data_IF_031773996145
#
_entry.id   IF_031773996145
#
_cell.length_a   1.000
_cell.length_b   1.000
_cell.length_c   1.000
_cell.angle_alpha   90.00
_cell.angle_beta   90.00
_cell.angle_gamma   90.00
#
_symmetry.space_group_name_H-M   'P 1'
#
loop_
_entity.id
_entity.type
_entity.pdbx_description
1 polymer ?
#
# COMPACT_ATOMS: atom_id res chain seq x y z
N UNK A 1 6.12 -12.71 8.90
CA UNK A 1 5.15 -12.50 8.19
C UNK A 1 5.92 -10.67 7.57
N UNK A 2 6.22 -10.24 6.36
CA UNK A 2 6.89 -9.37 5.94
C UNK A 2 5.94 -7.86 5.92
N UNK A 3 6.50 -6.77 5.96
CA UNK A 3 6.25 -5.58 5.75
C UNK A 3 6.82 -4.93 4.40
N UNK A 4 5.37 -4.10 3.26
CA UNK A 4 5.84 -3.13 2.77
C UNK A 4 5.65 -1.42 3.28
N UNK A 5 6.52 -0.79 2.29
CA UNK A 5 6.03 0.63 2.96
C UNK A 5 5.97 1.07 1.06
N UNK A 6 5.07 2.05 0.96
CA UNK A 6 4.61 2.77 -0.09
C UNK A 6 5.06 4.27 0.25
N UNK A 7 5.40 5.03 -0.32
CA UNK A 7 5.78 7.19 -0.30
C UNK A 7 5.06 7.57 -1.04
N UNK A 8 4.58 8.74 -0.59
CA UNK A 8 3.92 9.47 -1.59
C UNK A 8 4.62 10.94 -1.04
N UNK A 9 4.42 11.77 -1.16
CA UNK A 9 5.02 13.01 -1.62
C UNK A 9 4.11 14.17 -1.52
N UNK A 10 3.33 14.92 -0.64
CA UNK A 10 2.45 15.65 -0.65
C UNK A 10 2.25 16.94 -0.01
N UNK A 11 1.04 17.72 -0.56
CA UNK A 11 1.88 19.38 -0.46
C UNK A 11 1.57 19.26 1.20
N UNK A 12 1.96 20.44 1.91
CA UNK A 12 1.85 20.95 2.90
C UNK A 12 0.35 21.53 3.53
N UNK A 13 0.13 21.11 4.75
CA UNK A 13 -1.17 22.01 5.07
C UNK A 13 -2.36 21.25 5.02
N UNK A 14 -2.30 19.80 4.68
CA UNK A 14 -3.71 19.24 3.82
C UNK A 14 -3.95 17.50 5.05
N UNK A 15 -2.90 17.39 5.64
CA UNK A 15 -2.80 16.34 6.53
C UNK A 15 -4.50 15.47 7.46
N UNK A 16 -5.44 16.95 7.22
CA UNK A 16 -6.20 16.18 7.61
C UNK A 16 -7.11 15.89 6.66
N UNK A 17 -7.44 16.79 5.32
CA UNK A 17 -8.01 16.14 4.30
C UNK A 17 -7.72 15.15 3.89
N UNK A 18 -6.54 14.82 3.97
CA UNK A 18 -5.45 13.23 3.51
C UNK A 18 -6.47 12.13 4.78
N UNK A 19 -6.23 12.59 5.51
CA UNK A 19 -6.68 11.41 6.58
C UNK A 19 -7.97 11.35 6.46
N UNK A 20 -9.06 12.37 5.50
CA UNK A 20 -10.44 11.51 5.34
C UNK A 20 -10.85 10.98 4.34
N UNK A 21 -9.90 10.73 3.43
CA UNK A 21 -9.53 10.40 2.10
C UNK A 21 -9.26 8.89 2.69
N UNK A 22 -8.03 8.46 3.57
CA UNK A 22 -7.57 7.34 4.19
C UNK A 22 -8.50 6.70 4.94
N UNK A 23 -9.56 7.53 5.88
CA UNK A 23 -10.62 6.91 6.61
C UNK A 23 -11.81 6.54 6.22
N UNK A 24 -12.25 6.90 4.96
CA UNK A 24 -13.10 6.16 4.68
C UNK A 24 -13.09 5.19 3.39
N UNK A 25 -11.84 4.92 3.42
CA UNK A 25 -11.66 3.44 2.38
C UNK A 25 -11.92 2.33 3.66
N UNK A 26 -12.71 1.72 2.87
CA UNK A 26 -13.28 0.38 3.38
C UNK A 26 -11.95 -0.78 3.23
N UNK A 27 -11.46 -1.26 3.98
CA UNK A 27 -11.07 -2.83 3.17
C UNK A 27 -11.92 -3.33 2.36
N UNK A 28 -10.67 -4.15 1.63
CA UNK A 28 -11.39 -5.07 0.33
C UNK A 28 -12.16 -6.55 1.11
N UNK A 29 -13.10 -6.70 0.15
CA UNK A 29 -13.85 -7.75 0.89
C UNK A 29 -13.30 -9.49 1.09
N UNK A 30 -12.03 -9.21 -0.14
CA UNK A 30 -11.70 -10.49 0.79
C UNK A 30 -9.97 -10.61 0.97
N UNK A 31 -9.42 -10.48 2.26
CA UNK A 31 -7.99 -10.64 2.64
C UNK A 31 -7.28 -11.94 1.99
N UNK A 32 -7.60 -12.85 1.35
CA UNK A 32 -6.79 -13.74 0.84
C UNK A 32 -6.68 -13.76 -0.94
N UNK A 33 -5.85 -13.63 -1.67
CA UNK A 33 -5.19 -13.65 -2.87
C UNK A 33 -4.99 -14.93 -3.57
N UNK A 34 -5.60 -15.31 -4.33
CA UNK A 34 -5.06 -16.36 -4.72
C UNK A 34 -4.08 -16.43 -6.34
N UNK A 35 -3.47 -17.53 -6.57
CA UNK A 35 -2.57 -17.50 -7.67
C UNK A 35 -3.50 -18.07 -8.88
N UNK A 36 -2.97 -18.16 -10.49
CA UNK A 36 -3.62 -18.66 -11.94
C UNK A 36 -3.87 -19.90 -11.44
N UNK A 37 -3.64 -20.61 -10.82
CA UNK A 37 -4.01 -22.02 -10.07
C UNK A 37 -5.05 -22.52 -9.15
N UNK A 38 -5.19 -21.40 -8.42
CA UNK A 38 -6.26 -21.30 -7.36
C UNK A 38 -5.64 -21.25 -6.26
N UNK A 39 -4.04 -21.13 -6.03
CA UNK A 39 -4.03 -21.84 -4.64
C UNK A 39 -3.81 -20.54 -3.96
N UNK A 40 -3.62 -20.37 -2.84
CA UNK A 40 -3.28 -18.85 -2.11
C UNK A 40 -2.14 -18.69 -1.66
N UNK A 41 -1.85 -17.61 -2.52
CA UNK A 41 -0.77 -17.07 -3.16
C UNK A 41 -0.03 -15.65 -2.23
N UNK A 42 -1.04 -14.96 -1.36
CA UNK A 42 -0.79 -13.80 -0.19
C UNK A 42 -1.65 -13.91 0.32
N UNK A 43 -1.43 -13.00 1.52
CA UNK A 43 -2.91 -12.60 2.14
C UNK A 43 -2.39 -11.03 2.48
N UNK A 44 -3.42 -10.27 2.23
CA UNK A 44 -3.35 -8.90 2.68
C UNK A 44 -3.72 -8.97 4.68
N UNK A 45 -2.66 -8.80 5.47
CA UNK A 45 -2.78 -8.85 7.15
C UNK A 45 -3.24 -7.45 7.60
N UNK A 46 -3.09 -6.66 7.05
CA UNK A 46 -2.74 -4.53 7.87
C UNK A 46 -2.43 -4.05 6.60
N UNK A 47 -3.03 -2.75 6.87
CA UNK A 47 -2.89 -1.33 6.06
C UNK A 47 -2.48 -0.60 7.27
N UNK A 48 -1.53 0.43 7.43
CA UNK A 48 -1.07 1.11 8.00
C UNK A 48 -0.87 2.81 7.35
N UNK A 49 -1.53 3.30 7.69
CA UNK A 49 -0.90 5.08 6.78
C UNK A 49 -0.53 5.97 7.67
N UNK A 50 0.64 6.43 7.45
CA UNK A 50 0.87 7.43 8.32
C UNK A 50 1.28 9.05 7.98
N UNK A 51 1.10 9.74 8.23
CA UNK A 51 1.63 11.55 7.48
C UNK A 51 2.93 12.30 8.30
N UNK A 52 3.80 12.65 7.58
CA UNK A 52 4.19 13.51 8.04
C UNK A 52 5.39 14.47 7.51
N UNK A 53 5.12 15.66 8.00
CA UNK A 53 6.02 16.83 7.00
C UNK A 53 6.05 16.62 5.68
N UNK A 54 4.61 16.61 5.41
CA UNK A 54 4.86 16.35 4.10
C UNK A 54 5.42 15.21 2.86
N UNK A 55 5.27 14.01 4.00
CA UNK A 55 5.54 12.62 3.44
C UNK A 55 4.34 11.57 4.06
N UNK A 56 3.65 11.09 3.14
CA UNK A 56 2.59 9.88 3.85
C UNK A 56 3.46 8.87 3.20
N UNK A 57 2.80 7.72 4.24
CA UNK A 57 3.64 6.43 3.75
C UNK A 57 2.59 5.29 3.97
N UNK A 58 2.04 4.48 3.48
CA UNK A 58 1.38 3.78 3.64
C UNK A 58 2.05 2.03 3.54
N UNK A 59 1.79 1.25 4.86
CA UNK A 59 2.59 0.41 5.28
C UNK A 59 1.26 -0.80 5.35
N UNK A 60 2.25 -1.73 4.34
CA UNK A 60 1.32 -3.05 3.82
C UNK A 60 1.90 -4.54 4.92
N UNK A 61 0.88 -4.83 5.43
CA UNK A 61 1.83 -5.74 6.25
C UNK A 61 1.05 -7.47 5.44
N UNK A 62 1.81 -8.55 5.13
CA UNK A 62 0.96 -9.29 4.50
C UNK A 62 2.24 -10.48 4.41
N UNK A 63 1.30 -11.48 3.92
CA UNK A 63 2.00 -12.94 3.83
C UNK A 63 1.87 -13.43 2.63
N UNK A 64 2.87 -14.22 2.27
CA UNK A 64 3.24 -15.03 0.96
C UNK A 64 4.05 -13.97 -0.19
N UNK A 65 3.74 -13.78 -1.63
CA UNK A 65 4.40 -13.05 -2.44
C UNK A 65 3.83 -11.85 -2.48
N UNK A 66 5.11 -10.80 -2.37
CA UNK A 66 4.63 -9.15 -1.90
C UNK A 66 4.13 -8.83 -3.61
N UNK A 67 4.63 -9.45 -4.99
CA UNK A 67 3.88 -9.33 -6.05
C UNK A 67 2.90 -9.56 -6.37
N UNK A 68 1.99 -10.84 -6.07
CA UNK A 68 0.71 -11.07 -5.75
C UNK A 68 0.37 -10.35 -5.04
N UNK A 69 0.59 -9.98 -4.16
CA UNK A 69 -0.33 -9.26 -2.89
C UNK A 69 -0.17 -7.20 -3.28
N UNK A 70 0.59 -6.82 -4.49
CA UNK A 70 0.54 -6.06 -4.72
C UNK A 70 -0.18 -5.80 -6.16
N UNK A 71 -0.43 -6.93 -7.08
CA UNK A 71 -0.68 -6.94 -8.16
C UNK A 71 -2.37 -6.85 -7.66
N UNK A 72 -2.92 -8.00 -7.09
CA UNK A 72 -3.99 -7.85 -6.91
C UNK A 72 -4.83 -6.25 -5.85
N UNK A 73 -3.92 -6.06 -5.50
CA UNK A 73 -4.18 -4.19 -4.34
C UNK A 73 -4.25 -2.83 -6.18
N UNK A 74 -3.64 -3.83 -7.07
CA UNK A 74 -3.51 -3.08 -7.79
C UNK A 74 -5.00 -2.93 -8.55
N UNK A 75 -5.75 -4.17 -8.82
CA UNK A 75 -7.07 -4.25 -8.92
C UNK A 75 -7.99 -3.67 -8.60
N UNK A 76 -7.25 -3.42 -7.33
CA UNK A 76 -9.00 -2.77 -6.73
C UNK A 76 -9.67 -1.55 -6.91
N UNK A 77 -11.07 -1.45 -7.03
CA UNK A 77 -11.74 -0.31 -7.11
C UNK A 77 -10.98 0.84 -6.24
N UNK A 78 -10.87 0.40 -4.61
CA UNK A 78 -10.88 1.47 -3.77
C UNK A 78 -9.61 2.11 -4.05
N UNK A 79 -8.74 1.53 -4.51
CA UNK A 79 -7.12 2.30 -4.66
C UNK A 79 -7.42 2.88 -5.53
N UNK A 80 -8.01 2.90 -6.85
CA UNK A 80 -8.00 4.09 -7.69
C UNK A 80 -8.83 5.01 -7.15
N UNK A 81 -10.01 4.85 -6.28
CA UNK A 81 -10.54 5.60 -5.67
C UNK A 81 -9.68 6.87 -4.85
N UNK A 82 -8.75 6.22 -3.89
CA UNK A 82 -7.96 6.87 -3.33
C UNK A 82 -6.75 7.53 -3.63
N UNK A 83 -6.35 6.97 -4.88
CA UNK A 83 -5.61 7.96 -6.03
C UNK A 83 -6.49 9.22 -6.70
N UNK A 84 -7.30 9.28 -7.05
CA UNK A 84 -8.25 10.03 -7.67
C UNK A 84 -8.63 10.93 -6.38
N UNK A 85 -8.58 10.97 -5.43
CA UNK A 85 -8.81 11.61 -4.30
C UNK A 85 -7.79 12.47 -3.80
N UNK A 86 -6.10 11.29 -3.62
CA UNK A 86 -5.52 12.34 -3.13
C UNK A 86 -5.06 13.00 -4.36
N UNK A 87 -4.85 12.75 -5.36
CA UNK A 87 -3.78 13.17 -6.81
C UNK A 87 -3.90 14.88 -6.53
N UNK A 88 -5.03 15.69 -6.33
CA UNK A 88 -5.24 16.89 -5.83
C UNK A 88 -4.05 17.45 -5.01
N UNK A 89 -3.35 16.38 -3.96
CA UNK A 89 -2.55 17.18 -2.77
C UNK A 89 -1.20 15.94 -2.99
N UNK A 90 -1.13 15.24 -4.27
CA UNK A 90 0.46 15.35 -4.35
C UNK A 90 1.04 16.32 -5.26
N UNK A 91 2.52 16.58 -4.05
CA UNK A 91 3.21 17.50 -4.96
C UNK A 91 3.46 17.61 -6.85
N UNK A 92 3.78 16.27 -6.73
CA UNK A 92 3.97 15.80 -8.18
C UNK A 92 2.53 14.86 -8.92
N UNK A 93 1.67 15.75 -9.81
CA UNK A 93 0.63 15.15 -10.09
C UNK A 93 1.21 13.87 -11.36
N UNK A 94 0.61 12.97 -11.19
CA UNK A 94 0.91 11.31 -11.59
C UNK A 94 0.10 11.11 -12.72
N UNK A 95 0.01 10.34 -13.52
CA UNK A 95 -0.38 9.24 -14.66
C UNK A 95 -0.26 8.36 -14.11
N UNK A 96 -1.59 7.64 -13.16
CA UNK A 96 -2.02 6.03 -12.95
C UNK A 96 -2.89 5.33 -13.53
N UNK A 97 -3.52 6.24 -14.88
CA UNK A 97 -4.44 5.56 -15.37
C UNK A 97 -4.79 4.98 -16.39
N UNK A 98 -3.44 3.92 -16.19
CA UNK A 98 -3.48 2.40 -16.89
C UNK A 98 -2.76 1.80 -15.71
N UNK A 99 -3.20 0.13 -15.77
CA UNK A 99 -2.43 -1.10 -14.95
C UNK A 99 -0.76 -0.85 -14.81
N UNK A 100 -0.47 -0.54 -16.14
CA UNK A 100 1.18 -0.03 -16.47
C UNK A 100 1.66 0.78 -16.01
N UNK A 101 0.81 2.31 -15.96
CA UNK A 101 1.67 2.94 -15.32
C UNK A 101 1.30 2.91 -13.36
N UNK A 102 0.45 2.60 -13.35
CA UNK A 102 0.06 2.12 -12.03
C UNK A 102 1.35 1.32 -11.33
N UNK A 103 1.67 0.07 -11.66
CA UNK A 103 2.77 -0.58 -11.54
C UNK A 103 3.83 -0.31 -11.94
N UNK A 104 4.18 0.52 -12.58
CA UNK A 104 5.62 1.62 -12.18
C UNK A 104 6.08 2.36 -11.25
N UNK A 105 4.41 3.03 -11.45
CA UNK A 105 4.45 4.17 -9.78
C UNK A 105 4.61 3.13 -8.74
N UNK A 106 3.88 2.37 -8.69
CA UNK A 106 3.88 1.25 -7.37
C UNK A 106 5.74 0.99 -6.94
N UNK A 107 6.14 0.48 -7.85
CA UNK A 107 7.37 0.01 -7.91
C UNK A 107 8.11 1.33 -7.45
N UNK A 108 8.23 1.95 -8.26
CA UNK A 108 9.14 3.55 -7.50
C UNK A 108 9.07 4.54 -6.58
N UNK A 109 7.47 3.92 -5.74
CA UNK A 109 7.16 4.28 -4.59
C UNK A 109 7.31 3.78 -3.10
N UNK A 110 7.87 2.27 -4.41
CA UNK A 110 8.11 1.25 -2.66
C UNK A 110 9.57 1.66 -2.06
N UNK A 111 9.33 1.57 -0.90
CA UNK A 111 10.93 2.08 -0.18
C UNK A 111 11.32 0.39 0.08
N UNK A 112 12.79 0.45 -0.16
CA UNK A 112 13.10 -0.08 0.45
C UNK A 112 13.69 -0.82 2.09
N UNK A 113 13.45 -1.87 1.77
CA UNK A 113 13.20 -2.64 3.01
C UNK A 113 14.42 -2.74 3.70
N UNK A 114 14.92 -2.30 4.82
CA UNK A 114 16.78 -2.38 5.91
C UNK A 114 16.57 -3.55 6.54
N UNK A 115 15.30 -3.44 7.08
CA UNK A 115 15.09 -4.33 8.49
C UNK A 115 13.50 -4.66 8.53
N UNK A 116 13.49 -5.96 9.41
CA UNK A 116 11.75 -6.23 9.43
C UNK A 116 12.11 -7.08 11.03
N UNK A 117 11.85 -7.14 12.33
CA UNK A 117 11.74 -7.77 12.86
C UNK A 117 9.77 -7.44 13.48
N UNK A 118 9.70 -9.14 13.76
CA UNK A 118 8.27 -9.40 14.10
C UNK A 118 8.65 -10.97 15.28
N UNK A 119 7.29 -10.90 15.76
CA UNK A 119 7.31 -12.09 17.09
C UNK A 119 7.89 -13.18 16.23
N UNK A 120 7.75 -13.56 15.25
CA UNK A 120 8.17 -14.61 14.04
C UNK A 120 9.90 -14.71 13.96
N UNK A 121 10.18 -13.53 13.94
CA UNK A 121 11.78 -13.42 14.23
C UNK A 121 12.62 -13.28 15.60
N UNK A 122 11.77 -13.63 16.77
CA UNK A 122 11.88 -13.12 17.74
C UNK A 122 13.08 -14.07 18.40
N UNK A 123 14.75 -13.68 18.71
CA UNK A 123 15.51 -14.82 18.90
C UNK A 123 15.26 -15.89 19.80
N UNK A 124 14.33 -15.77 20.55
CA UNK A 124 13.68 -16.30 22.20
C UNK A 124 12.75 -17.00 21.98
N UNK A 125 12.29 -17.45 20.09
CA UNK A 125 11.32 -18.17 19.64
C UNK A 125 9.60 -18.08 20.79
N UNK A 126 8.90 -17.32 20.14
CA UNK A 126 7.73 -17.78 20.63
C UNK A 126 6.41 -18.02 19.92
#
# INVERSE_FOLDING_TARGET
>A
MPYAAITYKVRPGFDDEIAEIFGAFQRVDTPTMRDVTGNEAGRLLGTGVFIKDGVLVRVIHYEGDFRVVAAHMAQQKGVHLIEEKLAPYLVEQRDTSTPEAFQAYFRDALMRSIAQLSVDTHPAGR
#
